data_IF_693344105109
#
_entry.id   IF_693344105109
#
_cell.length_a   1.000
_cell.length_b   1.000
_cell.length_c   1.000
_cell.angle_alpha   90.00
_cell.angle_beta   90.00
_cell.angle_gamma   90.00
#
_symmetry.space_group_name_H-M   'P 1'
#
loop_
_entity.id
_entity.type
_entity.pdbx_description
1 polymer ?
#
# COMPACT_ATOMS: atom_id res chain seq x y z
N UNK A 1 -18.50 17.44 18.82
CA UNK A 1 -17.47 16.39 18.94
C UNK A 1 -16.90 15.56 17.77
N UNK A 2 -15.98 14.87 17.84
CA UNK A 2 -15.55 14.01 16.87
C UNK A 2 -16.21 12.56 16.73
N UNK A 3 -16.49 12.35 15.77
CA UNK A 3 -16.31 10.72 15.67
C UNK A 3 -15.43 9.67 14.92
N UNK A 4 -15.25 9.40 15.90
CA UNK A 4 -14.01 8.22 15.40
C UNK A 4 -14.72 6.81 15.48
N UNK A 5 -13.11 6.13 14.90
CA UNK A 5 -14.00 4.29 14.94
C UNK A 5 -14.09 3.77 15.82
N UNK A 6 -13.93 4.17 17.06
CA UNK A 6 -14.42 3.30 18.59
C UNK A 6 -16.06 4.29 18.75
N UNK A 7 -16.21 5.28 17.87
CA UNK A 7 -17.75 5.69 18.55
C UNK A 7 -18.69 4.46 17.76
N UNK A 8 -18.27 3.98 16.27
CA UNK A 8 -18.80 3.36 15.44
C UNK A 8 -18.42 2.05 16.10
N UNK A 9 -17.78 1.36 16.36
CA UNK A 9 -17.07 0.31 17.22
C UNK A 9 -17.88 -0.01 18.53
N UNK A 10 -18.91 0.82 18.84
CA UNK A 10 -20.07 -0.04 20.01
C UNK A 10 -21.29 -0.75 19.39
N UNK A 11 -21.36 -0.50 18.15
CA UNK A 11 -22.43 -1.31 17.40
C UNK A 11 -21.80 -2.07 16.28
N UNK A 12 -20.91 -1.77 15.78
CA UNK A 12 -20.22 -2.34 14.75
C UNK A 12 -19.04 -3.14 15.59
N UNK A 13 -19.22 -4.48 16.25
CA UNK A 13 -18.01 -5.09 17.03
C UNK A 13 -17.08 -5.56 16.59
N UNK A 14 -17.70 -6.10 15.20
CA UNK A 14 -16.36 -7.48 14.26
C UNK A 14 -15.95 -6.50 13.88
N UNK A 15 -16.85 -5.25 12.95
CA UNK A 15 -15.70 -4.61 11.73
C UNK A 15 -14.82 -4.07 12.68
N UNK A 16 -14.85 -3.46 13.59
CA UNK A 16 -14.25 -3.02 14.07
C UNK A 16 -12.92 -3.67 14.74
N UNK A 17 -13.26 -4.38 15.39
CA UNK A 17 -12.14 -5.71 15.85
C UNK A 17 -11.31 -6.21 15.04
N UNK A 18 -11.61 -6.40 13.53
CA UNK A 18 -11.34 -6.64 12.48
C UNK A 18 -10.30 -5.43 11.83
N UNK A 19 -10.80 -4.32 11.70
CA UNK A 19 -10.24 -2.93 11.49
C UNK A 19 -8.92 -2.81 12.14
N UNK A 20 -8.85 -2.95 13.88
CA UNK A 20 -8.08 -2.40 15.06
C UNK A 20 -6.86 -4.39 14.42
N UNK A 21 -6.94 -4.86 13.74
CA UNK A 21 -5.72 -5.74 13.07
C UNK A 21 -4.68 -5.13 12.35
N UNK A 22 -5.75 -4.53 11.31
CA UNK A 22 -5.70 -4.10 10.00
C UNK A 22 -4.04 -3.13 10.32
N UNK A 23 -3.53 -2.52 9.90
CA UNK A 23 -2.57 -1.36 9.43
C UNK A 23 -3.10 0.19 9.46
N UNK A 24 -4.22 0.32 9.01
CA UNK A 24 -4.97 1.24 8.74
C UNK A 24 -5.20 1.98 10.24
N UNK A 25 -5.29 0.63 11.44
CA UNK A 25 -5.60 1.30 12.73
C UNK A 25 -4.94 2.06 13.32
N UNK A 26 -3.59 1.81 12.70
CA UNK A 26 -2.13 2.44 13.38
C UNK A 26 -1.67 3.76 12.18
N UNK A 27 -2.62 3.89 11.32
CA UNK A 27 -2.43 5.28 10.53
C UNK A 27 -1.46 6.70 11.03
N UNK A 28 -1.94 6.79 12.02
CA UNK A 28 -1.68 8.35 12.38
C UNK A 28 -0.53 7.90 13.07
N UNK A 29 -0.47 7.03 13.93
CA UNK A 29 0.90 6.47 14.48
C UNK A 29 2.20 6.39 13.42
N UNK A 30 2.36 5.90 12.53
CA UNK A 30 3.14 5.93 11.21
C UNK A 30 3.25 6.96 10.89
N UNK A 31 2.36 8.09 10.50
CA UNK A 31 2.86 9.40 9.92
C UNK A 31 3.52 9.53 10.78
N UNK A 32 3.54 10.22 11.71
CA UNK A 32 4.04 10.81 13.24
C UNK A 32 5.60 10.04 13.28
N UNK A 33 5.73 8.83 13.26
CA UNK A 33 7.17 8.15 13.03
C UNK A 33 7.69 8.26 11.60
N UNK A 34 7.38 8.59 10.41
CA UNK A 34 7.40 9.11 9.44
C UNK A 34 8.25 10.75 9.45
N UNK A 35 7.05 11.24 10.33
CA UNK A 35 7.66 12.54 10.38
C UNK A 35 9.13 13.04 11.01
N UNK A 36 9.07 11.99 11.96
CA UNK A 36 10.71 11.82 12.80
C UNK A 36 11.59 11.47 11.76
N UNK A 37 11.72 10.29 10.99
CA UNK A 37 12.68 10.04 10.11
C UNK A 37 12.70 10.95 8.79
N UNK A 38 11.95 11.83 9.00
CA UNK A 38 11.65 13.06 7.75
C UNK A 38 12.46 14.23 8.07
N UNK A 39 12.55 14.75 9.17
CA UNK A 39 13.08 15.56 10.15
C UNK A 39 12.49 16.83 9.42
N UNK A 40 11.07 16.63 8.85
CA UNK A 40 9.76 17.66 8.16
C UNK A 40 9.81 18.38 9.67
N UNK A 41 9.36 19.82 9.27
CA UNK A 41 8.06 20.78 10.21
C UNK A 41 6.94 20.04 10.58
N UNK A 42 7.14 20.21 11.73
CA UNK A 42 5.45 19.20 12.19
C UNK A 42 4.53 19.33 10.80
N UNK A 43 4.52 20.60 10.92
CA UNK A 43 3.36 21.74 10.26
C UNK A 43 3.16 20.92 8.72
N UNK A 44 4.17 20.95 7.82
CA UNK A 44 4.46 20.61 6.71
C UNK A 44 4.22 18.66 6.80
N UNK A 45 4.06 18.02 7.55
CA UNK A 45 3.68 16.34 8.00
C UNK A 45 2.36 16.37 7.86
N UNK A 46 2.08 17.06 8.89
CA UNK A 46 0.47 17.45 9.64
C UNK A 46 -0.18 17.94 8.11
N UNK A 47 -0.24 18.61 7.12
CA UNK A 47 -1.25 19.05 6.49
C UNK A 47 -1.48 18.22 4.87
N UNK A 48 -0.38 17.83 4.49
CA UNK A 48 -0.05 16.39 3.77
C UNK A 48 -0.28 15.11 3.68
N UNK A 49 -0.14 14.70 5.00
CA UNK A 49 0.06 12.89 4.85
C UNK A 49 -1.28 13.14 5.88
N UNK A 50 -1.85 14.04 6.91
CA UNK A 50 -3.21 14.11 7.55
C UNK A 50 -4.31 13.44 7.17
N UNK A 51 -4.55 13.53 5.04
CA UNK A 51 -5.51 13.27 4.62
C UNK A 51 -5.86 11.96 5.11
N UNK A 52 -4.64 11.32 4.25
CA UNK A 52 -4.45 9.99 4.14
C UNK A 52 -4.45 8.92 5.59
N UNK A 53 -4.02 9.61 6.47
CA UNK A 53 -3.23 8.97 7.77
C UNK A 53 -3.88 8.68 8.56
N UNK A 54 -4.75 10.11 8.86
CA UNK A 54 -5.94 9.95 9.71
C UNK A 54 -7.19 9.03 9.46
N UNK A 55 -7.03 7.94 8.26
CA UNK A 55 -7.68 6.56 8.49
C UNK A 55 -8.30 6.16 10.01
N UNK A 56 -7.01 6.18 10.64
CA UNK A 56 -7.10 5.52 12.17
C UNK A 56 -7.99 5.79 12.81
N UNK A 57 -8.63 6.85 12.84
CA UNK A 57 -9.54 7.44 13.17
C UNK A 57 -10.85 7.50 12.42
N UNK A 58 -11.29 7.35 11.33
CA UNK A 58 -12.00 7.17 10.50
C UNK A 58 -12.63 6.27 9.58
N UNK A 59 -13.91 5.24 10.29
CA UNK A 59 -14.67 4.84 9.36
C UNK A 59 -15.26 4.92 7.90
N UNK A 60 -15.59 6.49 8.25
CA UNK A 60 -16.07 7.15 6.76
C UNK A 60 -14.88 8.15 6.06
N UNK A 61 -14.01 7.47 6.26
CA UNK A 61 -12.89 7.29 5.21
C UNK A 61 -13.55 6.38 3.63
N UNK A 62 -13.84 5.71 4.09
CA UNK A 62 -14.53 4.71 3.22
C UNK A 62 -16.02 4.36 3.44
N UNK A 63 -16.73 4.73 4.02
CA UNK A 63 -18.60 4.81 4.19
C UNK A 63 -18.62 6.30 4.15
N UNK A 64 -18.50 7.15 3.48
CA UNK A 64 -19.22 8.03 3.26
C UNK A 64 -20.17 8.79 4.42
N UNK A 65 -19.99 9.56 5.53
CA UNK A 65 -20.99 10.12 6.12
C UNK A 65 -22.62 10.61 5.93
N UNK A 66 -23.46 10.15 6.18
CA UNK A 66 -25.02 10.33 5.81
C UNK A 66 -24.95 9.45 5.05
N UNK A 67 -24.76 8.86 4.04
CA UNK A 67 -25.05 7.77 2.86
C UNK A 67 -24.62 6.04 3.73
N UNK A 68 -23.49 6.03 4.39
CA UNK A 68 -22.84 4.91 5.18
C UNK A 68 -23.39 3.92 3.74
N UNK A 69 -22.76 4.30 2.52
CA UNK A 69 -22.97 3.29 1.33
C UNK A 69 -22.56 2.18 1.69
N UNK A 70 -22.59 0.97 1.58
CA UNK A 70 -21.70 -0.44 1.18
C UNK A 70 -21.13 -0.65 -0.02
N UNK A 71 -21.81 0.19 -0.91
CA UNK A 71 -21.79 0.05 -2.74
C UNK A 71 -20.52 0.66 -2.71
N UNK A 72 -20.87 1.82 -2.26
CA UNK A 72 -19.81 3.06 -2.37
C UNK A 72 -18.47 2.83 -2.02
N UNK A 73 -18.59 2.08 -0.84
CA UNK A 73 -17.66 1.72 0.09
C UNK A 73 -17.00 0.40 -0.27
N UNK A 74 -17.28 0.17 -1.63
CA UNK A 74 -16.15 -1.71 -2.32
C UNK A 74 -16.08 -0.91 -3.42
N UNK A 75 -15.88 0.23 -3.85
CA UNK A 75 -15.56 0.48 -5.39
C UNK A 75 -14.42 0.70 -5.00
N UNK A 76 -13.10 0.58 -6.08
CA UNK A 76 -11.88 0.54 -5.91
C UNK A 76 -11.67 2.57 -5.88
N UNK A 77 -12.70 3.23 -6.36
CA UNK A 77 -12.63 5.19 -5.72
C UNK A 77 -12.84 5.21 -4.80
N UNK A 78 -13.19 4.69 -3.65
CA UNK A 78 -12.99 4.66 -1.77
C UNK A 78 -11.86 4.21 -1.45
N UNK A 79 -10.86 3.61 -2.53
CA UNK A 79 -9.32 3.16 -1.89
C UNK A 79 -8.64 4.55 -2.51
N UNK A 80 -8.63 4.78 -3.77
CA UNK A 80 -8.41 5.67 -4.53
C UNK A 80 -7.84 7.15 -3.82
N UNK A 81 -8.76 7.48 -2.73
CA UNK A 81 -8.36 8.91 -2.24
C UNK A 81 -7.22 9.32 -1.48
N UNK A 82 -6.67 7.61 -1.18
CA UNK A 82 -5.52 7.45 -0.20
C UNK A 82 -4.64 6.43 -1.05
N UNK A 83 -4.68 5.81 -2.00
CA UNK A 83 -3.74 4.92 -2.26
C UNK A 83 -3.86 4.80 -3.98
N UNK A 84 -3.19 6.15 -4.51
CA UNK A 84 -2.77 6.85 -5.85
C UNK A 84 -1.68 7.60 -5.75
N UNK A 85 -1.21 7.61 -6.32
CA UNK A 85 -0.27 8.89 -6.55
C UNK A 85 1.37 8.07 -6.86
N UNK A 86 2.51 8.58 -6.76
CA UNK A 86 4.02 8.57 -6.90
C UNK A 86 4.18 7.60 -5.96
N UNK A 87 4.10 7.64 -4.66
CA UNK A 87 4.07 6.66 -3.33
C UNK A 87 3.27 5.72 -3.59
N UNK A 88 2.51 6.03 -3.86
CA UNK A 88 1.38 4.84 -3.58
C UNK A 88 0.36 4.42 -4.97
N UNK A 89 0.93 3.78 -6.15
CA UNK A 89 0.28 3.82 -6.93
C UNK A 89 -0.42 2.52 -7.27
N UNK A 90 -1.55 2.12 -6.18
CA UNK A 90 -1.90 0.76 -5.80
C UNK A 90 -3.19 1.20 -7.26
N UNK A 91 -3.80 2.31 -7.05
CA UNK A 91 -5.26 2.31 -7.98
C UNK A 91 -4.75 2.91 -9.13
N UNK A 92 -3.49 3.02 -10.01
CA UNK A 92 -3.05 2.99 -11.34
C UNK A 92 -2.66 1.72 -11.52
N UNK A 93 -1.89 1.02 -10.68
CA UNK A 93 -1.86 -0.41 -10.91
C UNK A 93 -2.81 -1.08 -11.44
N UNK A 94 -3.88 -1.09 -10.59
CA UNK A 94 -5.28 -1.91 -10.52
C UNK A 94 -5.96 -1.35 -11.65
N UNK A 95 -6.19 -0.41 -12.52
CA UNK A 95 -6.62 0.36 -13.29
C UNK A 95 -5.97 -0.04 -14.34
N UNK A 96 -4.95 -0.13 -14.92
CA UNK A 96 -4.28 -0.38 -15.61
C UNK A 96 -4.05 -2.19 -16.02
N UNK A 97 -4.27 -3.00 -14.81
CA UNK A 97 -4.27 -4.46 -14.89
C UNK A 97 -5.26 -5.17 -15.86
N UNK A 98 -5.53 -6.05 -16.16
CA UNK A 98 -6.42 -6.63 -16.61
C UNK A 98 -8.29 -6.87 -15.98
N UNK A 99 -7.69 -6.65 -14.71
CA UNK A 99 -8.96 -6.74 -13.59
C UNK A 99 -9.53 -5.85 -13.86
N UNK A 100 -8.61 -4.32 -13.74
CA UNK A 100 -9.06 -2.59 -13.73
C UNK A 100 -9.79 -2.58 -14.57
N UNK A 101 -9.12 -3.18 -16.06
CA UNK A 101 -9.86 -2.72 -17.46
C UNK A 101 -11.12 -3.12 -17.71
N UNK A 102 -11.20 -4.60 -16.92
CA UNK A 102 -13.08 -5.34 -17.37
C UNK A 102 -13.63 -4.25 -15.98
N UNK A 103 -13.11 -4.06 -14.80
CA UNK A 103 -13.97 -2.95 -13.74
C UNK A 103 -14.31 -1.92 -14.98
N UNK A 104 -13.18 -1.28 -15.44
CA UNK A 104 -13.79 0.45 -16.31
C UNK A 104 -14.81 0.04 -17.44
N UNK A 105 -14.42 -0.94 -18.34
CA UNK A 105 -15.34 -1.01 -19.01
C UNK A 105 -17.31 -1.71 -18.44
N UNK A 106 -16.81 -2.13 -17.55
CA UNK A 106 -18.43 -2.84 -16.77
C UNK A 106 -19.17 -1.71 -16.16
N UNK A 107 -18.69 -0.23 -16.01
CA UNK A 107 -18.69 0.54 -14.99
C UNK A 107 -19.98 1.41 -15.82
N UNK A 108 -20.02 1.60 -16.71
CA UNK A 108 -20.81 2.36 -17.82
C UNK A 108 -22.27 1.38 -17.66
N UNK A 109 -22.52 -0.14 -17.32
CA UNK A 109 -23.30 -0.89 -17.08
C UNK A 109 -23.86 -0.92 -15.70
N UNK A 110 -23.04 -0.59 -14.43
CA UNK A 110 -23.62 -0.58 -13.49
C UNK A 110 -24.27 0.78 -12.64
N UNK A 111 -23.93 1.72 -13.64
CA UNK A 111 -24.56 3.00 -14.01
C UNK A 111 -25.92 3.15 -14.28
N UNK A 112 -25.91 1.87 -15.04
CA UNK A 112 -27.70 1.88 -15.56
C UNK A 112 -28.53 1.36 -14.74
N UNK A 113 -28.00 -0.10 -14.16
CA UNK A 113 -29.55 -0.92 -13.84
C UNK A 113 -29.32 -1.01 -12.38
N UNK A 114 -28.68 -0.29 -11.92
CA UNK A 114 -29.03 -0.22 -10.10
C UNK A 114 -28.31 -1.46 -9.63
N UNK A 115 -27.92 -1.85 -10.05
CA UNK A 115 -27.37 -3.37 -9.47
C UNK A 115 -26.37 -3.43 -8.61
N UNK A 116 -26.25 -4.53 -7.70
CA UNK A 116 -25.28 -4.50 -6.74
C UNK A 116 -23.86 -5.13 -7.13
N UNK A 117 -22.64 -4.12 -6.37
CA UNK A 117 -21.31 -4.75 -6.62
C UNK A 117 -21.13 -5.77 -7.16
N UNK A 118 -22.02 -7.23 -6.75
CA UNK A 118 -21.74 -8.71 -7.22
C UNK A 118 -22.17 -8.72 -8.70
N UNK A 119 -22.54 -7.72 -9.27
CA UNK A 119 -22.52 -7.98 -10.43
C UNK A 119 -21.29 -7.40 -11.54
N UNK A 120 -20.58 -6.89 -10.76
CA UNK A 120 -19.05 -6.52 -11.06
C UNK A 120 -18.39 -7.97 -12.00
N UNK A 121 -18.43 -8.10 -13.12
CA UNK A 121 -17.12 -9.38 -13.67
C UNK A 121 -16.10 -9.30 -13.53
N UNK A 122 -15.19 -8.13 -12.69
CA UNK A 122 -14.27 -7.96 -12.45
C UNK A 122 -14.13 -8.20 -10.52
N UNK A 123 -13.10 -8.91 -10.08
CA UNK A 123 -12.72 -8.01 -8.96
C UNK A 123 -11.88 -6.85 -8.78
N UNK A 124 -12.84 -6.82 -7.40
CA UNK A 124 -11.80 -5.14 -7.34
C UNK A 124 -11.45 -5.12 -6.10
N UNK A 125 -10.62 -3.66 -5.59
CA UNK A 125 -9.76 -4.10 -4.10
C UNK A 125 -10.54 -4.64 -2.99
N UNK A 126 -11.51 -4.55 -2.64
CA UNK A 126 -12.08 -5.29 -1.83
C UNK A 126 -12.45 -6.68 -2.04
N UNK A 127 -12.39 -7.15 -3.04
CA UNK A 127 -12.52 -8.16 -3.02
C UNK A 127 -11.63 -9.30 -2.82
N UNK A 128 -9.94 -8.79 -3.19
CA UNK A 128 -8.92 -9.46 -2.48
C UNK A 128 -8.44 -8.86 -1.10
N UNK A 129 -8.88 -7.70 -0.89
CA UNK A 129 -8.50 -7.69 0.40
C UNK A 129 -8.97 -6.94 1.47
N UNK A 130 -10.70 -7.66 1.14
CA UNK A 130 -11.67 -7.19 2.80
C UNK A 130 -12.77 -8.74 2.40
N UNK A 131 -12.08 -10.11 1.58
CA UNK A 131 -13.36 -10.94 1.05
C UNK A 131 -14.29 -10.88 2.02
N UNK A 132 -15.28 -11.04 1.85
CA UNK A 132 -16.85 -11.39 2.63
C UNK A 132 -16.76 -10.17 3.93
N UNK A 133 -16.50 -8.96 3.39
CA UNK A 133 -16.10 -7.67 4.11
C UNK A 133 -15.38 -7.92 5.09
N UNK A 134 -14.90 -8.61 5.28
CA UNK A 134 -13.67 -9.04 6.21
C UNK A 134 -12.87 -7.38 6.49
N UNK A 135 -13.19 -6.46 7.62
CA UNK A 135 -12.11 -5.28 7.58
C UNK A 135 -10.41 -5.21 8.21
N UNK A 136 -9.71 -6.53 8.23
CA UNK A 136 -8.49 -6.33 8.44
C UNK A 136 -7.80 -6.44 7.09
N UNK A 137 -7.97 -5.02 6.48
CA UNK A 137 -7.31 -5.20 4.85
C UNK A 137 -6.02 -5.47 4.75
N UNK A 138 -5.26 -6.29 5.89
CA UNK A 138 -3.84 -6.83 5.91
C UNK A 138 -3.70 -8.11 5.46
N UNK A 139 -5.46 -8.63 5.31
CA UNK A 139 -5.73 -9.69 4.79
C UNK A 139 -4.99 -10.24 3.10
N UNK A 140 -4.28 -11.52 3.29
CA UNK A 140 -3.48 -12.00 2.10
C UNK A 140 -2.02 -11.48 1.55
N UNK A 141 -1.85 -10.26 2.67
CA UNK A 141 -0.48 -9.85 2.65
C UNK A 141 0.66 -10.39 3.05
N UNK A 142 1.29 -10.74 1.59
CA UNK A 142 2.44 -11.45 2.38
C UNK A 142 4.21 -10.80 2.27
N UNK A 143 3.92 -9.55 1.68
CA UNK A 143 5.29 -9.07 1.28
C UNK A 143 5.38 -7.68 2.01
N UNK A 144 6.72 -6.99 2.55
CA UNK A 144 6.83 -6.02 2.50
C UNK A 144 7.41 -5.03 1.33
N UNK A 145 7.71 -3.95 1.54
CA UNK A 145 8.07 -2.82 -0.04
C UNK A 145 8.98 -3.55 -0.26
N UNK A 146 9.46 -3.45 -1.61
CA UNK A 146 10.63 -3.71 -2.90
C UNK A 146 11.56 -3.24 -1.91
N UNK A 147 12.54 -3.93 -2.07
CA UNK A 147 14.11 -3.65 -1.34
C UNK A 147 14.12 -3.68 -0.22
N UNK A 148 13.10 -3.76 0.34
CA UNK A 148 12.82 -4.09 2.18
C UNK A 148 14.24 -5.30 2.64
N UNK A 149 14.14 -6.12 1.98
CA UNK A 149 14.24 -7.73 2.62
C UNK A 149 13.97 -8.04 3.79
N UNK A 150 12.74 -7.41 4.43
CA UNK A 150 12.03 -7.81 5.51
C UNK A 150 11.01 -8.36 5.08
N UNK A 151 10.55 -9.68 6.26
CA UNK A 151 9.11 -10.17 5.86
C UNK A 151 8.79 -9.03 6.56
N UNK A 152 7.10 -9.50 6.20
CA UNK A 152 5.82 -8.44 6.17
C UNK A 152 5.78 -8.52 7.78
N UNK A 153 5.81 -7.17 8.33
CA UNK A 153 5.68 -7.12 9.72
C UNK A 153 4.25 -6.76 10.60
N UNK A 154 3.72 -7.35 11.35
CA UNK A 154 2.32 -6.77 11.67
C UNK A 154 2.28 -5.69 12.10
N UNK A 155 0.75 -5.20 12.99
CA UNK A 155 0.73 -3.96 13.28
C UNK A 155 1.48 -2.95 14.50
N UNK A 156 1.86 -3.52 15.27
CA UNK A 156 3.09 -3.67 16.60
C UNK A 156 4.36 -3.35 15.67
N UNK A 157 4.64 -3.95 14.29
CA UNK A 157 6.13 -3.76 14.32
C UNK A 157 6.84 -5.39 14.56
N UNK A 158 6.60 -6.27 14.90
CA UNK A 158 6.57 -7.61 15.12
C UNK A 158 6.57 -8.12 13.67
N UNK A 159 7.89 -9.07 12.96
CA UNK A 159 7.96 -9.74 11.68
C UNK A 159 6.73 -11.17 12.38
N UNK A 160 5.98 -11.14 10.98
CA UNK A 160 5.69 -12.30 10.81
C UNK A 160 6.04 -13.45 10.73
N UNK A 161 5.74 -14.54 11.23
CA UNK A 161 6.75 -15.94 10.88
C UNK A 161 6.13 -16.04 9.43
N UNK A 162 7.28 -17.48 9.07
CA UNK A 162 6.72 -18.34 8.20
C UNK A 162 5.69 -18.94 7.84
N UNK A 163 5.21 -19.00 9.11
CA UNK A 163 3.79 -20.00 9.02
C UNK A 163 2.66 -19.49 8.59
N UNK A 164 2.38 -17.94 9.31
CA UNK A 164 1.18 -16.90 9.25
C UNK A 164 1.46 -16.38 7.52
N UNK A 165 2.80 -16.19 7.23
CA UNK A 165 3.07 -15.88 6.30
C UNK A 165 2.42 -16.52 4.99
N UNK A 166 3.13 -18.20 4.96
CA UNK A 166 2.14 -19.13 4.34
C UNK A 166 0.87 -19.18 4.37
N UNK A 167 0.06 -19.03 5.63
CA UNK A 167 -1.33 -19.00 5.89
C UNK A 167 -1.81 -17.92 5.23
N UNK A 168 -1.25 -17.00 5.34
CA UNK A 168 -1.21 -15.68 4.49
C UNK A 168 -2.13 -15.57 3.02
N UNK A 169 -1.00 -16.33 2.16
CA UNK A 169 -0.78 -16.56 0.75
C UNK A 169 -1.80 -17.72 0.67
N UNK A 170 -2.00 -18.63 1.24
CA UNK A 170 -3.09 -19.24 0.96
C UNK A 170 -4.56 -18.84 1.05
N UNK A 171 -4.44 -17.97 2.10
CA UNK A 171 -5.59 -17.25 1.94
C UNK A 171 -5.91 -15.99 0.65
N UNK A 172 -4.72 -15.86 -0.11
CA UNK A 172 -4.53 -14.95 -1.05
C UNK A 172 -5.48 -16.00 -2.55
N UNK A 173 -4.46 -17.18 -2.67
CA UNK A 173 -4.70 -18.15 -3.43
C UNK A 173 -6.22 -18.44 -3.27
N UNK A 174 -6.51 -18.51 -2.35
CA UNK A 174 -8.22 -19.09 -2.08
C UNK A 174 -9.47 -18.31 -2.85
N UNK A 175 -8.70 -16.62 -2.61
CA UNK A 175 -9.59 -15.65 -3.52
C UNK A 175 -9.19 -16.26 -5.15
N UNK A 176 -8.17 -16.01 -5.33
CA UNK A 176 -8.09 -16.01 -6.74
C UNK A 176 -8.65 -17.64 -7.26
N UNK A 177 -8.60 -18.41 -6.67
CA UNK A 177 -9.23 -19.57 -7.16
C UNK A 177 -11.24 -19.80 -7.04
N UNK A 178 -11.46 -18.63 -6.58
CA UNK A 178 -12.97 -18.27 -7.12
C UNK A 178 -12.95 -18.02 -8.51
N UNK A 179 -12.47 -17.95 -9.21
CA UNK A 179 -12.09 -17.41 -10.67
C UNK A 179 -10.93 -18.01 -11.57
N UNK A 180 -10.00 -18.15 -11.32
CA UNK A 180 -8.57 -18.89 -11.90
C UNK A 180 -8.16 -20.42 -11.33
N UNK A 181 -7.70 -21.42 -11.73
CA UNK A 181 -7.59 -22.68 -11.38
C UNK A 181 -6.37 -21.96 -10.62
N UNK A 182 -5.73 -22.59 -9.57
CA UNK A 182 -4.82 -22.64 -8.50
C UNK A 182 -3.39 -22.83 -9.29
N UNK A 183 -3.37 -23.62 -9.81
CA UNK A 183 -2.20 -23.46 -11.12
C UNK A 183 -1.29 -22.07 -11.40
N UNK A 184 -2.83 -21.78 -12.62
CA UNK A 184 -2.35 -20.76 -12.33
C UNK A 184 -1.87 -18.91 -11.88
N UNK A 185 -2.71 -19.19 -10.68
CA UNK A 185 -3.07 -18.24 -9.30
C UNK A 185 -1.35 -18.08 -8.90
N UNK A 186 -1.02 -19.40 -8.57
CA UNK A 186 0.14 -20.25 -7.81
C UNK A 186 1.39 -19.15 -8.93
N UNK A 187 1.36 -19.52 -10.34
CA UNK A 187 2.51 -19.41 -11.23
C UNK A 187 2.22 -17.52 -10.98
N UNK A 188 0.95 -16.98 -11.27
CA UNK A 188 1.09 -15.73 -11.42
C UNK A 188 1.68 -14.91 -9.92
N UNK A 189 1.52 -15.29 -8.93
CA UNK A 189 1.89 -15.33 -7.44
C UNK A 189 3.24 -15.28 -7.68
N UNK A 190 3.80 -16.22 -8.16
CA UNK A 190 5.39 -16.21 -8.25
C UNK A 190 6.29 -15.58 -8.64
N UNK A 191 5.91 -15.07 -10.38
CA UNK A 191 6.23 -14.72 -11.22
C UNK A 191 6.46 -13.04 -10.27
N UNK A 192 5.33 -12.49 -9.65
CA UNK A 192 5.16 -11.19 -8.89
C UNK A 192 6.21 -11.40 -7.59
N UNK A 193 6.41 -12.55 -6.95
CA UNK A 193 7.58 -12.87 -5.81
C UNK A 193 9.24 -12.61 -6.90
N UNK A 194 8.98 -12.73 -7.85
CA UNK A 194 10.61 -13.08 -8.26
C UNK A 194 10.49 -11.72 -8.92
N UNK A 195 9.56 -11.00 -9.47
CA UNK A 195 9.87 -9.61 -9.98
C UNK A 195 10.22 -8.44 -8.52
N UNK A 196 9.60 -8.58 -7.58
CA UNK A 196 9.60 -8.08 -6.21
C UNK A 196 11.12 -8.51 -5.48
N UNK A 197 11.57 -9.57 -5.95
CA UNK A 197 13.26 -9.85 -5.33
C UNK A 197 14.07 -9.13 -6.10
N UNK A 198 14.07 -9.44 -7.67
CA UNK A 198 14.67 -8.25 -8.74
C UNK A 198 14.56 -7.37 -8.15
N UNK A 199 13.84 -6.81 -8.19
CA UNK A 199 13.31 -4.83 -7.68
C UNK A 199 14.62 -4.55 -6.51
N UNK A 200 14.67 -5.88 -5.68
CA UNK A 200 14.92 -5.47 -4.28
C UNK A 200 16.87 -5.65 -4.18
N UNK A 201 17.09 -6.47 -5.31
CA UNK A 201 18.39 -6.77 -5.71
C UNK A 201 19.09 -4.93 -6.88
N UNK A 202 18.30 -4.97 -7.39
CA UNK A 202 18.29 -3.56 -7.69
C UNK A 202 18.90 -2.02 -7.04
N UNK A 203 17.81 -2.34 -6.53
CA UNK A 203 17.75 -0.82 -4.79
C UNK A 203 18.76 -0.97 -3.93
N UNK A 204 19.16 -2.59 -3.56
CA UNK A 204 20.48 -2.68 -2.95
C UNK A 204 21.69 -2.05 -4.01
N UNK A 205 21.39 -2.61 -4.63
CA UNK A 205 23.34 -2.33 -5.41
C UNK A 205 23.28 -0.86 -5.37
N UNK A 206 22.24 -0.03 -6.33
CA UNK A 206 22.04 1.24 -5.86
C UNK A 206 22.11 2.10 -4.36
N UNK A 207 21.81 1.20 -3.58
CA UNK A 207 22.18 1.78 -2.34
C UNK A 207 23.76 2.14 -1.69
N UNK A 208 24.12 0.68 -2.05
CA UNK A 208 25.43 -0.02 -1.45
C UNK A 208 26.26 1.31 -2.76
N UNK A 209 26.32 1.55 -4.03
CA UNK A 209 26.78 2.40 -4.67
C UNK A 209 27.07 3.92 -4.22
N UNK A 210 25.67 4.26 -3.64
CA UNK A 210 25.45 5.58 -2.67
C UNK A 210 26.16 5.78 -1.93
N UNK A 211 26.55 4.62 -0.66
CA UNK A 211 26.88 4.32 0.45
C UNK A 211 28.91 4.41 0.06
N UNK A 212 28.79 4.10 -0.81
CA UNK A 212 30.34 3.74 -0.89
C UNK A 212 30.66 5.20 -1.68
N UNK A 213 29.87 6.19 -2.40
CA UNK A 213 29.99 7.27 -2.62
C UNK A 213 30.45 8.82 -1.80
N UNK A 214 29.36 8.12 -0.91
CA UNK A 214 29.83 8.91 0.77
C UNK A 214 30.53 8.60 1.72
N UNK A 215 31.03 7.74 1.85
CA UNK A 215 32.21 7.39 2.19
C UNK A 215 33.51 7.94 1.70
N UNK A 216 33.75 8.17 0.29
CA UNK A 216 34.76 8.48 -0.72
C UNK A 216 34.32 10.01 -0.67
N UNK A 217 33.60 10.89 0.20
CA UNK A 217 33.25 12.08 0.19
C UNK A 217 32.75 12.89 -1.16
N UNK A 218 32.39 12.02 -2.16
CA UNK A 218 31.93 12.51 -3.27
C UNK A 218 30.59 12.94 -3.36
N UNK A 219 29.72 12.89 -2.45
CA UNK A 219 28.32 13.59 -1.62
C UNK A 219 28.17 14.31 -1.14
N UNK A 220 27.12 15.04 -1.20
CA UNK A 220 26.71 16.38 0.06
C UNK A 220 26.59 15.60 1.19
N UNK A 221 27.26 16.62 2.35
CA UNK A 221 26.56 15.79 3.55
C UNK A 221 25.37 15.65 3.67
N UNK A 222 24.17 16.02 3.11
CA UNK A 222 22.86 15.60 3.23
C UNK A 222 22.09 14.41 3.35
N UNK A 223 23.03 13.77 2.45
CA UNK A 223 22.36 12.16 2.20
C UNK A 223 22.62 10.90 3.77
N UNK A 224 23.67 11.82 4.51
CA UNK A 224 24.18 10.60 5.49
C UNK A 224 22.63 10.33 6.63
N UNK A 225 22.37 11.03 6.32
CA UNK A 225 20.53 10.76 6.94
C UNK A 225 19.47 10.07 6.20
N UNK A 226 19.69 9.92 5.08
CA UNK A 226 18.41 9.24 3.95
C UNK A 226 19.11 7.72 3.86
N UNK A 227 20.48 7.76 3.88
CA UNK A 227 20.75 6.11 3.73
C UNK A 227 20.69 5.33 5.28
N UNK A 228 20.25 6.26 6.52
CA UNK A 228 19.79 5.68 7.87
C UNK A 228 18.40 5.42 7.60
N UNK A 229 17.94 5.51 7.00
CA UNK A 229 16.39 5.29 6.32
C UNK A 229 16.10 3.71 5.92
N UNK A 230 15.70 2.71 6.63
CA UNK A 230 15.35 1.21 6.08
C UNK A 230 15.00 1.42 4.85
N UNK A 231 15.16 0.73 3.88
CA UNK A 231 14.59 0.71 2.55
C UNK A 231 13.38 0.13 2.46
N UNK A 232 13.10 -1.00 3.53
CA UNK A 232 11.25 -1.41 3.87
C UNK A 232 10.55 0.24 4.57
N UNK A 233 11.10 1.37 4.81
CA UNK A 233 10.21 2.37 5.37
C UNK A 233 9.84 3.12 4.11
N UNK A 234 8.21 3.31 4.42
CA UNK A 234 7.41 3.82 3.85
C UNK A 234 8.10 5.47 3.46
N UNK A 235 8.79 5.96 4.62
CA UNK A 235 9.78 7.20 4.38
C UNK A 235 10.28 7.21 3.34
N UNK A 236 11.03 5.99 3.28
CA UNK A 236 12.62 6.33 2.40
C UNK A 236 11.45 6.19 0.41
N UNK A 237 10.04 6.03 0.29
CA UNK A 237 9.48 6.10 -0.87
C UNK A 237 9.44 7.75 -0.34
N UNK A 238 9.22 8.39 0.63
CA UNK A 238 8.22 9.73 0.80
C UNK A 238 9.74 10.72 1.14
N UNK A 239 10.43 10.18 1.02
CA UNK A 239 11.77 11.15 1.88
C UNK A 239 11.85 12.17 -0.01
N UNK A 240 11.17 11.98 -0.67
CA UNK A 240 11.04 12.38 -2.04
C UNK A 240 10.77 13.67 -2.17
N UNK A 241 9.70 14.41 -0.80
CA UNK A 241 9.03 15.22 -0.82
C UNK A 241 10.03 16.05 -0.39
N UNK A 242 11.19 16.22 -0.22
CA UNK A 242 12.45 17.36 0.10
C UNK A 242 12.94 17.35 -0.54
N UNK A 243 13.28 16.62 -1.81
CA UNK A 243 14.36 16.10 -2.46
C UNK A 243 14.56 17.02 -3.43
N UNK A 244 14.23 17.95 -3.91
CA UNK A 244 13.84 18.91 -5.03
C UNK A 244 14.70 20.16 -4.24
N UNK A 245 14.76 20.44 -3.48
CA UNK A 245 15.93 21.43 -3.13
C UNK A 245 17.48 21.21 -2.65
N UNK A 246 18.44 21.21 -3.43
CA UNK A 246 19.54 20.83 -2.71
C UNK A 246 20.05 19.65 -2.53
N UNK A 247 19.29 19.05 -3.72
CA UNK A 247 20.23 17.35 -3.56
C UNK A 247 21.03 17.21 -4.81
N UNK A 248 22.16 16.30 -5.03
CA UNK A 248 22.66 16.07 -5.97
C UNK A 248 21.57 15.16 -7.20
N UNK A 249 22.65 15.57 -8.58
CA UNK A 249 21.65 14.65 -9.86
C UNK A 249 21.96 13.02 -8.89
N UNK A 250 22.91 12.41 -8.62
CA UNK A 250 23.05 11.04 -7.68
C UNK A 250 21.50 10.86 -6.94
N UNK A 251 21.51 11.96 -5.76
CA UNK A 251 20.25 11.90 -4.96
C UNK A 251 18.60 11.82 -5.74
N UNK A 252 18.83 12.37 -6.94
CA UNK A 252 17.48 12.18 -7.68
C UNK A 252 17.42 11.28 -8.07
N UNK A 253 18.44 10.34 -9.27
CA UNK A 253 18.34 9.18 -10.11
C UNK A 253 17.99 8.59 -8.82
N UNK A 254 18.57 8.03 -7.43
CA UNK A 254 17.81 6.83 -6.73
C UNK A 254 17.04 7.08 -6.50
N UNK A 255 16.23 8.25 -6.06
CA UNK A 255 14.65 8.61 -5.46
C UNK A 255 14.02 8.14 -7.02
N UNK A 256 14.25 8.71 -7.74
CA UNK A 256 13.47 7.88 -9.18
C UNK A 256 13.47 6.80 -9.47
N UNK A 257 14.69 5.79 -8.90
CA UNK A 257 14.41 4.50 -8.96
C UNK A 257 13.50 4.25 -7.90
N UNK A 258 13.93 4.16 -6.98
CA UNK A 258 12.85 3.72 -5.57
C UNK A 258 11.75 4.25 -5.89
N UNK A 259 11.28 4.95 -6.63
CA UNK A 259 9.85 5.64 -7.13
C UNK A 259 9.33 4.82 -8.04
N UNK A 260 10.22 4.16 -9.24
CA UNK A 260 9.98 3.43 -9.96
C UNK A 260 9.44 1.90 -9.78
N UNK A 261 10.37 1.30 -8.95
CA UNK A 261 10.25 0.10 -8.24
C UNK A 261 9.35 -0.24 -7.40
N UNK A 262 8.71 0.97 -6.33
CA UNK A 262 7.57 0.99 -6.44
C UNK A 262 6.56 0.60 -7.20
N UNK A 263 6.44 0.98 -8.24
CA UNK A 263 5.29 1.30 -9.38
C UNK A 263 5.07 -0.12 -9.60
N UNK A 264 6.61 -0.52 -9.76
CA UNK A 264 6.95 -1.81 -10.72
C UNK A 264 6.42 -3.06 -9.76
N UNK A 265 6.71 -2.79 -8.52
CA UNK A 265 6.72 -3.99 -7.46
C UNK A 265 4.98 -3.82 -7.09
N UNK A 266 4.13 -3.09 -7.33
CA UNK A 266 3.00 -2.94 -6.80
C UNK A 266 1.87 -3.57 -7.80
N UNK A 267 2.57 -3.07 -9.43
CA UNK A 267 1.90 -3.16 -10.56
C UNK A 267 1.97 -4.92 -10.85
N UNK A 268 3.22 -5.64 -9.83
CA UNK A 268 3.26 -7.04 -10.51
C UNK A 268 2.37 -7.63 -9.49
N UNK A 269 2.08 -7.34 -8.59
CA UNK A 269 1.39 -8.15 -7.43
C UNK A 269 -0.31 -7.55 -7.34
N UNK A 270 -0.78 -6.37 -8.83
CA UNK A 270 -1.96 -6.17 -8.64
C UNK A 270 -2.33 -6.81 -10.24
N UNK A 271 -0.92 -7.61 -10.50
CA UNK A 271 -1.37 -8.90 -12.35
C UNK A 271 -1.04 -7.29 -13.31
N UNK A 272 0.00 -6.25 -13.37
CA UNK A 272 0.11 -4.94 -14.39
C UNK A 272 1.79 -5.78 -14.15
N UNK A 273 1.94 -6.78 -15.17
CA UNK A 273 3.42 -6.60 -15.32
C UNK A 273 4.29 -5.66 -16.04
#
# INVERSE_FOLDING_TARGET
>A
RKVTAGNCGKCHVKEYQEFMKSRHSIGWQRMLECGKLMALPKDTCSEKCEQCHNIQFKCDSCHTRHTFSTLEAKTPEACRTCHMGSDHPHYEAYISSKHGTIYTASQSMILKESQSVQSLRSPVCVTCHMPQGIHDMSFGLTRGPAGSGLSYVDRNGATIDDIELAKKREDMLSVCNTCHSLRFAKKTLTIADDMHKNIGAVIGEARDMILDLEKEKQLFPSLGEMTKIPLASHAFILGDLHVYTGKSRMERLFITLTQSAAVTWKGAYHENP
#
